data_IF_788862835407
#
_entry.id   IF_788862835407
#
_cell.length_a   1.000
_cell.length_b   1.000
_cell.length_c   1.000
_cell.angle_alpha   90.00
_cell.angle_beta   90.00
_cell.angle_gamma   90.00
#
_symmetry.space_group_name_H-M   'P 1'
#
loop_
_entity.id
_entity.type
_entity.pdbx_description
1 polymer ?
#
# COMPACT_ATOMS: atom_id res chain seq x y z
N UNK A 1 2.77 5.16 11.98
CA UNK A 1 2.96 4.67 10.29
C UNK A 1 1.34 4.67 10.12
N UNK A 2 0.86 5.39 9.57
CA UNK A 2 -0.58 5.20 8.95
C UNK A 2 -1.02 3.87 8.05
N UNK A 3 -1.91 2.80 8.33
CA UNK A 3 -2.25 1.87 7.91
C UNK A 3 -3.20 1.80 7.19
N UNK A 4 -3.40 1.23 5.98
CA UNK A 4 -4.80 1.48 4.91
C UNK A 4 -4.89 -0.27 4.42
N UNK A 5 -6.17 -0.14 5.15
CA UNK A 5 -7.14 -1.74 5.34
C UNK A 5 -7.06 -1.46 3.44
N UNK A 6 -7.42 -3.11 2.62
CA UNK A 6 -7.87 -2.86 1.63
C UNK A 6 -8.39 -3.71 1.62
N UNK A 7 -9.55 -4.44 0.56
CA UNK A 7 -10.74 -4.86 0.59
C UNK A 7 -11.04 -5.72 -0.72
N UNK A 8 -11.42 -7.00 -1.40
CA UNK A 8 -11.44 -6.81 -2.88
C UNK A 8 -12.65 -5.95 -3.41
N UNK A 9 -13.07 -5.28 -2.74
CA UNK A 9 -14.36 -3.78 -3.55
C UNK A 9 -13.21 -2.79 -3.36
N UNK A 10 -12.39 -2.02 -2.77
CA UNK A 10 -11.89 -1.13 -2.80
C UNK A 10 -11.45 -0.92 -4.44
N UNK A 11 -10.96 -0.04 -4.60
CA UNK A 11 -10.65 0.97 -6.27
C UNK A 11 -9.53 1.24 -6.04
N UNK A 12 -8.38 0.97 -6.90
CA UNK A 12 -7.13 1.15 -6.87
C UNK A 12 -6.89 2.26 -6.98
N UNK A 13 -7.25 3.28 -7.60
CA UNK A 13 -7.45 4.34 -7.74
C UNK A 13 -7.01 5.26 -6.42
N UNK A 14 -8.45 4.83 -6.01
CA UNK A 14 -8.62 5.61 -4.55
C UNK A 14 -7.85 5.42 -3.69
N UNK A 15 -7.30 3.80 -3.49
CA UNK A 15 -5.94 3.77 -2.74
C UNK A 15 -4.66 4.34 -2.90
N UNK A 16 -4.54 4.44 -4.19
CA UNK A 16 -3.38 4.78 -4.62
C UNK A 16 -3.35 6.56 -4.67
N UNK A 17 -4.25 7.12 -4.43
CA UNK A 17 -4.53 8.40 -3.61
C UNK A 17 -4.28 8.60 -2.18
N UNK A 18 -4.79 7.29 -1.67
CA UNK A 18 -4.70 7.55 -0.09
C UNK A 18 -2.99 7.17 0.21
N UNK A 19 -2.11 6.41 -0.54
CA UNK A 19 -0.97 5.92 -0.54
C UNK A 19 -0.53 7.14 -0.97
N UNK A 20 -0.11 7.63 -1.95
CA UNK A 20 0.67 9.25 -2.20
C UNK A 20 0.15 10.28 -0.76
N UNK A 21 -0.98 10.15 -0.50
CA UNK A 21 -1.67 11.36 0.66
C UNK A 21 -0.57 10.99 1.74
N UNK A 22 -0.53 9.73 1.77
CA UNK A 22 0.03 9.42 3.07
C UNK A 22 1.69 9.59 2.99
N UNK A 23 2.08 9.08 1.75
CA UNK A 23 3.57 9.18 1.80
C UNK A 23 4.08 10.92 1.60
N UNK A 24 3.55 11.52 1.16
CA UNK A 24 3.79 13.07 1.73
C UNK A 24 4.27 13.54 2.70
N UNK A 25 3.11 12.70 3.94
CA UNK A 25 3.48 13.30 4.97
C UNK A 25 4.38 12.74 5.65
N UNK A 26 4.41 11.19 5.18
CA UNK A 26 6.09 10.22 6.02
C UNK A 26 6.55 9.46 4.88
N UNK A 27 7.49 8.95 5.15
CA UNK A 27 8.63 7.92 4.90
C UNK A 27 8.08 6.55 4.25
N UNK A 28 6.70 6.33 5.01
CA UNK A 28 6.41 5.07 4.76
C UNK A 28 4.81 5.33 5.28
N UNK A 29 4.33 3.70 4.25
CA UNK A 29 2.66 3.62 4.66
C UNK A 29 2.82 2.12 4.48
N UNK A 30 1.91 1.54 5.86
CA UNK A 30 1.57 -0.16 5.83
C UNK A 30 -0.02 -0.39 4.74
N UNK A 31 -0.32 -1.32 4.06
CA UNK A 31 -1.31 -1.65 3.18
C UNK A 31 -1.86 -3.24 3.56
N UNK A 32 -2.66 -3.13 4.26
CA UNK A 32 -3.30 -4.60 4.55
C UNK A 32 -3.96 -5.48 4.50
N UNK A 33 -4.25 -6.44 3.42
CA UNK A 33 -5.10 -7.54 2.67
C UNK A 33 -5.57 -8.48 3.63
N UNK A 34 -6.54 -8.79 3.20
CA UNK A 34 -7.01 -10.27 3.50
C UNK A 34 -7.68 -10.68 2.30
N UNK A 35 -7.19 -11.86 1.80
CA UNK A 35 -8.04 -13.04 0.75
C UNK A 35 -7.11 -12.40 -0.95
N UNK A 36 -7.22 -13.29 -1.77
CA UNK A 36 -6.60 -13.14 -2.92
C UNK A 36 -6.97 -11.53 -3.75
N UNK A 37 -8.55 -11.48 -3.69
CA UNK A 37 -9.19 -9.79 -4.01
C UNK A 37 -8.76 -9.12 -3.48
N UNK A 38 -8.11 -8.74 -2.12
CA UNK A 38 -8.04 -7.81 -1.51
C UNK A 38 -6.36 -7.46 -2.33
N UNK A 39 -5.28 -8.68 -1.92
CA UNK A 39 -3.93 -8.41 -1.99
C UNK A 39 -4.01 -7.91 -3.64
N UNK A 40 -4.73 -8.13 -5.06
CA UNK A 40 -4.75 -8.14 -5.99
C UNK A 40 -4.75 -6.15 -6.16
N UNK A 41 -6.04 -5.65 -5.52
CA UNK A 41 -6.32 -4.56 -5.35
C UNK A 41 -4.90 -3.79 -4.63
N UNK A 42 -4.65 -4.43 -3.44
CA UNK A 42 -3.51 -3.22 -2.74
C UNK A 42 -2.46 -3.23 -3.92
N UNK A 43 -1.76 -4.21 -4.88
CA UNK A 43 -0.71 -4.09 -5.31
C UNK A 43 -1.45 -3.46 -6.56
N UNK A 44 -2.22 -3.52 -7.44
CA UNK A 44 -2.31 -2.62 -8.30
C UNK A 44 -2.32 -1.19 -7.75
N UNK A 45 -2.91 -0.88 -6.18
CA UNK A 45 -2.69 0.70 -5.96
C UNK A 45 -1.64 0.63 -5.94
N UNK A 46 -0.50 0.48 -5.29
CA UNK A 46 0.99 0.40 -5.13
C UNK A 46 1.28 0.81 -6.72
N UNK A 47 1.06 -0.20 -7.43
CA UNK A 47 1.59 0.33 -9.05
C UNK A 47 1.10 1.38 -9.31
N UNK A 48 0.00 1.88 -8.91
CA UNK A 48 -0.58 3.16 -9.63
C UNK A 48 -0.09 4.38 -8.75
N UNK A 49 -0.11 4.55 -7.35
CA UNK A 49 0.71 5.23 -6.47
C UNK A 49 2.36 5.51 -6.75
N UNK A 50 3.06 4.58 -7.50
CA UNK A 50 4.29 4.85 -8.20
C UNK A 50 4.10 5.39 -9.18
N UNK A 51 3.04 5.27 -10.35
CA UNK A 51 3.24 6.43 -11.22
C UNK A 51 2.65 7.64 -10.82
N UNK A 52 1.93 7.62 -10.07
CA UNK A 52 1.84 8.97 -9.40
C UNK A 52 2.95 9.98 -9.11
N UNK A 53 3.44 9.52 -8.29
CA UNK A 53 4.96 9.55 -7.07
C UNK A 53 5.94 10.07 -8.07
N UNK A 54 6.31 8.99 -9.44
CA UNK A 54 7.19 9.47 -10.60
C UNK A 54 7.22 10.74 -10.95
N UNK A 55 6.19 11.14 -11.13
CA UNK A 55 5.83 12.34 -11.74
C UNK A 55 6.25 13.60 -10.83
N UNK A 56 6.59 13.05 -9.91
CA UNK A 56 7.26 14.24 -8.58
C UNK A 56 8.34 14.03 -8.62
N UNK A 57 9.30 13.22 -9.24
CA UNK A 57 10.73 12.81 -9.04
C UNK A 57 11.32 11.84 -7.73
N UNK A 58 10.31 11.50 -7.27
CA UNK A 58 9.67 10.30 -6.20
C UNK A 58 9.34 8.59 -6.79
N UNK A 59 10.58 7.60 -6.50
CA UNK A 59 10.01 6.59 -6.64
C UNK A 59 9.47 5.53 -5.15
N UNK A 60 8.84 4.28 -5.21
CA UNK A 60 8.45 3.57 -4.02
C UNK A 60 8.87 2.13 -4.18
N UNK A 61 9.06 1.34 -3.44
CA UNK A 61 9.33 -0.28 -3.37
C UNK A 61 8.67 -0.12 -1.97
N UNK A 62 8.60 -2.17 -2.10
CA UNK A 62 7.37 -2.41 -0.81
C UNK A 62 8.26 -3.66 -0.60
N UNK A 63 7.62 -3.97 0.85
CA UNK A 63 8.07 -5.16 1.43
C UNK A 63 7.33 -5.73 2.12
N UNK A 64 6.79 -6.82 1.04
CA UNK A 64 5.66 -7.72 1.56
C UNK A 64 5.75 -8.73 3.18
N UNK A 65 5.06 -9.07 3.88
CA UNK A 65 5.16 -9.77 5.16
C UNK A 65 3.91 -10.15 5.58
N UNK A 66 3.96 -11.11 6.19
CA UNK A 66 2.61 -11.96 6.55
C UNK A 66 1.82 -11.00 7.92
N UNK A 67 0.98 -10.84 8.34
CA UNK A 67 -0.09 -10.41 9.25
C UNK A 67 -1.21 -11.30 9.87
N UNK A 68 -1.61 -11.10 11.06
CA UNK A 68 -2.30 -11.46 11.39
C UNK A 68 -3.64 -10.55 11.86
N UNK A 69 -4.66 -10.74 11.41
CA UNK A 69 -6.14 -9.81 12.22
C UNK A 69 -7.24 -10.78 12.51
N UNK A 70 -7.58 -9.70 14.21
CA UNK A 70 -8.90 -10.81 14.44
C UNK A 70 -9.92 -9.66 13.74
N UNK A 71 -10.64 -11.05 12.88
CA UNK A 71 -12.04 -10.49 12.53
C UNK A 71 -13.22 -11.52 12.68
N UNK A 72 -14.02 -10.70 12.77
CA UNK A 72 -15.72 -11.20 14.24
C UNK A 72 -14.82 -12.54 14.81
N UNK A 73 -14.16 -12.40 15.72
CA UNK A 73 -13.06 -13.03 16.76
C UNK A 73 -12.51 -14.03 15.83
N UNK A 74 -12.47 -14.51 14.89
CA UNK A 74 -11.53 -15.24 14.81
C UNK A 74 -10.25 -14.19 13.67
N UNK A 75 -9.14 -15.55 13.88
CA UNK A 75 -7.97 -14.77 13.64
C UNK A 75 -7.84 -15.16 11.98
N UNK A 76 -7.20 -14.28 11.26
CA UNK A 76 -7.11 -14.09 9.85
C UNK A 76 -5.73 -13.68 9.70
N UNK A 77 -5.41 -14.76 8.52
CA UNK A 77 -4.28 -14.31 7.76
C UNK A 77 -4.09 -13.41 6.71
N UNK A 78 -3.19 -12.36 6.73
CA UNK A 78 -2.94 -11.58 5.43
C UNK A 78 -2.16 -11.13 5.44
N UNK A 79 -1.65 -10.62 4.06
CA UNK A 79 -0.32 -9.97 3.47
C UNK A 79 -0.50 -8.84 4.34
N UNK A 80 0.70 -8.06 4.81
CA UNK A 80 0.91 -6.48 5.31
C UNK A 80 2.13 -6.58 3.73
N UNK A 81 1.68 -4.86 3.47
CA UNK A 81 2.66 -4.37 2.49
C UNK A 81 3.20 -3.05 2.75
N UNK A 82 4.62 -2.74 3.30
CA UNK A 82 5.07 -1.90 3.70
C UNK A 82 6.02 -1.06 2.64
N UNK A 83 5.22 -0.09 1.96
CA UNK A 83 5.33 0.63 1.40
C UNK A 83 6.70 1.97 1.73
N UNK A 84 7.71 1.86 0.86
CA UNK A 84 8.54 3.25 1.44
C UNK A 84 8.32 3.99 -0.06
N UNK A 85 8.98 5.12 0.26
CA UNK A 85 9.40 6.49 -0.59
C UNK A 85 10.43 7.06 -1.05
N UNK A 86 11.32 6.48 -1.98
CA UNK A 86 12.44 7.21 -2.43
C UNK A 86 12.33 8.19 -2.89
N UNK A 87 13.85 9.35 -2.87
CA UNK A 87 13.95 10.05 -4.20
C UNK A 87 14.95 9.56 -4.90
N UNK A 88 14.73 9.90 -6.27
CA UNK A 88 15.86 9.38 -7.41
C UNK A 88 16.51 10.43 -7.55
N UNK A 89 17.97 9.31 -6.93
CA UNK A 89 19.24 10.55 -7.46
C UNK A 89 19.09 10.89 -9.01
N UNK A 90 19.08 12.09 -9.39
CA UNK A 90 18.94 12.24 -10.96
C UNK A 90 20.98 11.80 -11.43
N UNK A 91 20.82 10.89 -12.19
CA UNK A 91 22.10 10.94 -12.89
C UNK A 91 21.95 12.03 -13.71
#
# INVERSE_FOLDING_TARGET
METLKVSSNSNPNKVAGAIAGALSKADRVEIQAIGAGAVNQAVKAIAVARRFLNESGKDVYMIPGFMEATIDNEKRTGISFKVFVTTKQMQ
#
